data_IF_693311818731
#
_entry.id   IF_693311818731
#
_cell.length_a   1.000
_cell.length_b   1.000
_cell.length_c   1.000
_cell.angle_alpha   90.00
_cell.angle_beta   90.00
_cell.angle_gamma   90.00
#
_symmetry.space_group_name_H-M   'P 1'
#
loop_
_entity.id
_entity.type
_entity.pdbx_description
1 polymer ?
#
# COMPACT_ATOMS: atom_id res chain seq x y z
N UNK A 1 -10.40 24.59 1.36
CA UNK A 1 -11.69 23.86 2.21
C UNK A 1 -11.68 24.39 3.68
N UNK A 2 -10.37 24.52 4.44
CA UNK A 2 -10.43 25.44 5.71
C UNK A 2 -10.69 27.18 5.75
N UNK A 3 -10.43 27.58 4.25
CA UNK A 3 -10.52 29.38 4.09
C UNK A 3 -12.27 29.50 4.03
N UNK A 4 -12.59 28.57 3.50
CA UNK A 4 -14.39 28.74 3.21
C UNK A 4 -15.18 28.17 4.51
N UNK A 5 -14.58 28.08 5.53
CA UNK A 5 -15.47 27.62 6.98
C UNK A 5 -16.36 26.13 6.85
N UNK A 6 -15.58 25.53 5.28
CA UNK A 6 -16.18 24.05 5.73
C UNK A 6 -15.79 23.43 6.38
N UNK A 7 -16.19 22.23 7.64
CA UNK A 7 -15.72 21.35 8.50
C UNK A 7 -15.42 20.40 7.31
N UNK A 8 -14.13 20.41 7.89
CA UNK A 8 -13.00 19.09 7.06
C UNK A 8 -11.88 18.00 8.10
N UNK A 9 -12.01 16.44 7.79
CA UNK A 9 -11.28 15.51 7.71
C UNK A 9 -10.67 15.19 7.09
N UNK A 10 -9.61 14.92 7.36
CA UNK A 10 -8.44 14.62 6.01
C UNK A 10 -7.79 13.00 6.30
N UNK A 11 -8.61 12.53 5.37
CA UNK A 11 -7.82 10.69 5.92
C UNK A 11 -6.66 10.53 4.30
N UNK A 12 -5.47 10.05 5.07
CA UNK A 12 -4.20 9.86 4.58
C UNK A 12 -4.19 8.46 4.43
N UNK A 13 -4.16 8.31 3.09
CA UNK A 13 -4.54 6.76 2.91
C UNK A 13 -2.99 6.20 2.55
N UNK A 14 -3.12 4.88 2.11
CA UNK A 14 -1.76 4.13 1.84
C UNK A 14 -1.73 3.57 0.36
N UNK A 15 -0.56 2.61 0.57
CA UNK A 15 -0.57 1.55 -1.21
C UNK A 15 -1.68 1.13 -1.06
N UNK A 16 -2.31 1.51 -2.20
CA UNK A 16 -3.53 -0.32 -2.59
C UNK A 16 -2.89 -1.36 -3.11
N UNK A 17 -3.50 -2.43 -2.10
CA UNK A 17 -3.04 -3.44 -2.20
C UNK A 17 -3.53 -3.85 -4.05
N UNK A 18 -4.74 -3.36 -4.28
CA UNK A 18 -4.75 -3.40 -6.03
C UNK A 18 -4.32 -3.32 -7.05
N UNK A 19 -3.49 -2.22 -6.80
CA UNK A 19 -2.56 -1.95 -7.28
C UNK A 19 -1.53 -3.53 -7.75
N UNK A 20 -1.29 -4.29 -7.24
CA UNK A 20 -0.78 -5.89 -7.78
C UNK A 20 -1.92 -6.59 -8.41
N UNK A 21 -3.37 -5.91 -8.80
CA UNK A 21 -3.73 -6.79 -9.70
C UNK A 21 -4.15 -5.67 -11.14
N UNK A 22 -4.32 -4.73 -10.74
CA UNK A 22 -4.72 -3.52 -12.27
C UNK A 22 -3.76 -2.42 -12.21
N UNK A 23 -2.48 -2.47 -11.51
CA UNK A 23 -1.34 -1.43 -12.10
C UNK A 23 -0.36 -2.24 -12.25
N UNK A 24 -0.54 -3.35 -12.95
CA UNK A 24 0.76 -4.02 -13.45
C UNK A 24 1.95 -4.21 -12.33
N UNK A 25 1.80 -3.79 -11.13
CA UNK A 25 2.36 -3.91 -10.19
C UNK A 25 2.90 -5.69 -8.87
N UNK A 26 2.01 -6.36 -9.53
CA UNK A 26 2.41 -7.54 -9.19
C UNK A 26 3.43 -7.98 -9.37
N UNK A 27 3.66 -9.72 -9.10
CA UNK A 27 4.71 -10.33 -9.52
C UNK A 27 4.69 -10.78 -10.68
N UNK A 28 5.74 -10.51 -11.53
CA UNK A 28 6.17 -10.87 -12.86
C UNK A 28 7.40 -11.52 -12.94
N UNK A 29 7.35 -12.77 -14.28
CA UNK A 29 8.27 -13.63 -14.52
C UNK A 29 9.40 -12.89 -14.95
N UNK A 30 10.46 -13.06 -13.82
CA UNK A 30 11.99 -12.63 -14.05
C UNK A 30 12.94 -13.14 -15.17
N UNK A 31 13.99 -12.75 -15.67
CA UNK A 31 14.92 -13.11 -16.72
C UNK A 31 15.37 -14.97 -16.63
N UNK A 32 14.70 -15.68 -15.21
CA UNK A 32 14.84 -16.50 -15.00
C UNK A 32 13.58 -17.91 -15.14
N UNK A 33 12.52 -17.02 -15.42
CA UNK A 33 11.29 -17.59 -15.45
C UNK A 33 10.83 -17.55 -13.97
N UNK A 34 11.30 -17.31 -12.90
CA UNK A 34 10.54 -17.15 -11.85
C UNK A 34 10.04 -16.03 -11.17
N UNK A 35 8.71 -16.10 -10.57
CA UNK A 35 8.65 -14.66 -10.39
C UNK A 35 8.72 -13.72 -9.45
N UNK A 36 9.40 -12.46 -9.92
CA UNK A 36 9.83 -11.27 -9.01
C UNK A 36 8.52 -10.33 -8.50
N UNK A 37 8.77 -9.87 -7.59
CA UNK A 37 7.94 -8.51 -7.12
C UNK A 37 8.78 -7.52 -6.86
N UNK A 38 8.69 -6.68 -8.18
CA UNK A 38 9.25 -5.07 -8.22
C UNK A 38 8.99 -3.99 -7.70
N UNK A 39 9.54 -3.22 -6.46
CA UNK A 39 9.18 -2.72 -5.99
C UNK A 39 10.04 -1.00 -5.74
N UNK A 40 10.54 -0.19 -5.71
CA UNK A 40 11.51 0.84 -5.37
C UNK A 40 11.39 0.90 -3.81
N UNK A 41 11.50 0.25 -2.92
CA UNK A 41 10.95 0.28 -1.65
C UNK A 41 12.45 -0.11 -1.05
N UNK A 42 13.59 -0.63 -1.59
CA UNK A 42 14.60 -1.22 -0.92
C UNK A 42 14.10 -1.95 0.47
N UNK A 43 14.99 -1.74 1.80
CA UNK A 43 13.95 -2.58 2.95
C UNK A 43 13.61 -1.74 3.70
N UNK A 44 12.69 -0.59 3.39
CA UNK A 44 11.99 -0.19 3.95
C UNK A 44 10.37 -0.15 4.01
N UNK A 45 9.40 -0.07 4.95
CA UNK A 45 8.66 -0.80 5.09
C UNK A 45 7.44 0.23 4.34
N UNK A 46 6.43 -0.27 3.61
CA UNK A 46 5.35 0.40 3.05
C UNK A 46 4.29 0.60 3.57
N UNK A 47 3.60 0.92 4.12
CA UNK A 47 2.19 1.27 4.51
C UNK A 47 0.98 0.72 3.46
N UNK A 48 0.34 -0.36 3.28
CA UNK A 48 -0.56 -0.40 2.73
C UNK A 48 -1.98 -0.70 3.26
N UNK A 49 -3.10 -0.65 1.94
CA UNK A 49 -4.22 -0.98 2.29
C UNK A 49 -5.05 -1.76 1.83
N UNK A 50 -6.19 -2.54 1.94
CA UNK A 50 -6.87 -2.75 0.70
C UNK A 50 -8.09 -1.70 0.33
N UNK A 51 -7.97 -1.22 -0.55
CA UNK A 51 -9.29 -0.43 -1.31
C UNK A 51 -10.68 -0.43 -0.49
N UNK A 52 -11.21 -1.72 -0.34
CA UNK A 52 -12.56 -1.84 0.27
C UNK A 52 -12.76 -1.32 1.67
N UNK A 53 -11.17 -1.56 2.05
CA UNK A 53 -11.32 -0.60 3.72
C UNK A 53 -11.04 0.53 3.67
N UNK A 54 -10.47 1.26 2.66
CA UNK A 54 -10.43 2.88 2.77
C UNK A 54 -11.78 3.39 2.50
N UNK A 55 -13.15 2.50 1.88
CA UNK A 55 -14.42 3.14 2.07
C UNK A 55 -15.06 2.46 3.35
N UNK A 56 -14.52 1.59 4.21
CA UNK A 56 -15.25 1.13 4.88
C UNK A 56 -14.48 2.28 6.46
N UNK A 57 -13.06 2.97 6.53
CA UNK A 57 -12.40 3.43 7.23
C UNK A 57 -12.98 5.12 6.95
N UNK A 58 -13.20 5.15 5.81
CA UNK A 58 -14.04 7.09 5.70
C UNK A 58 -15.76 7.10 6.07
N UNK A 59 -16.12 5.50 6.07
CA UNK A 59 -17.58 5.37 6.47
C UNK A 59 -17.45 5.66 8.33
N UNK A 60 -16.52 5.31 9.17
CA UNK A 60 -16.43 4.88 10.56
C UNK A 60 -15.74 6.54 10.74
N UNK A 61 -15.02 7.54 9.75
CA UNK A 61 -14.88 8.60 10.25
C UNK A 61 -16.20 9.78 10.07
N UNK A 62 -17.18 9.52 9.06
CA UNK A 62 -18.30 9.73 8.89
C UNK A 62 -19.18 9.77 10.30
N UNK A 63 -19.15 8.12 10.92
CA UNK A 63 -19.69 7.59 12.14
C UNK A 63 -19.55 8.09 13.20
N UNK A 64 -18.52 8.76 13.37
CA UNK A 64 -17.14 9.40 14.54
C UNK A 64 -17.75 11.06 14.14
N UNK A 65 -18.46 11.64 13.30
CA UNK A 65 -18.80 12.94 13.51
C UNK A 65 -18.04 13.90 13.46
N UNK A 66 -18.25 14.73 14.42
CA UNK A 66 -17.86 15.81 15.13
C UNK A 66 -16.37 15.57 15.81
N UNK A 67 -16.20 14.17 16.18
CA UNK A 67 -15.11 13.74 17.17
C UNK A 67 -13.62 14.13 16.31
N UNK A 68 -14.16 13.64 14.81
CA UNK A 68 -12.97 13.63 14.26
C UNK A 68 -12.67 15.35 13.19
N UNK A 69 -13.55 16.15 13.28
CA UNK A 69 -13.37 17.24 12.40
C UNK A 69 -12.11 17.93 13.02
N UNK A 70 -11.40 18.79 11.52
CA UNK A 70 -10.27 19.29 11.83
C UNK A 70 -9.38 18.40 12.20
N UNK A 71 -9.10 16.91 12.45
CA UNK A 71 -8.15 16.05 12.48
C UNK A 71 -7.87 15.18 11.00
N UNK A 72 -6.71 15.01 11.12
CA UNK A 72 -5.95 14.12 9.81
C UNK A 72 -5.77 12.93 10.50
N UNK A 73 -6.74 11.55 9.63
CA UNK A 73 -7.03 10.30 10.08
C UNK A 73 -5.82 9.18 9.31
N UNK A 74 -4.86 9.06 9.54
CA UNK A 74 -3.95 8.20 8.72
C UNK A 74 -4.35 6.45 8.37
N UNK A 75 -5.26 5.75 7.41
CA UNK A 75 -5.27 4.40 7.67
C UNK A 75 -4.29 3.60 6.70
N UNK A 76 -3.87 2.35 7.62
CA UNK A 76 -3.02 1.46 6.55
C UNK A 76 -3.40 -0.02 7.56
N UNK A 77 -3.20 -0.94 6.71
CA UNK A 77 -4.23 -2.11 6.90
C UNK A 77 -2.38 -3.12 7.52
N UNK A 78 -1.47 -2.96 6.71
CA UNK A 78 -0.49 -3.28 7.25
C UNK A 78 1.50 -2.72 7.25
N UNK A 79 2.22 -2.65 7.23
CA UNK A 79 3.22 -2.26 7.01
C UNK A 79 4.01 -3.03 6.85
N UNK A 80 4.32 -3.63 5.30
CA UNK A 80 5.02 -4.54 5.47
C UNK A 80 6.17 -3.81 4.21
N UNK A 81 7.40 -4.51 4.25
CA UNK A 81 8.90 -4.64 3.51
C UNK A 81 8.60 -5.36 2.33
N UNK A 82 8.80 -4.73 0.66
CA UNK A 82 8.91 -5.74 -0.32
C UNK A 82 9.08 -7.31 0.17
N UNK A 83 10.32 -7.40 0.75
CA UNK A 83 10.68 -9.03 0.96
C UNK A 83 9.48 -9.55 1.50
N UNK A 84 9.15 -9.37 2.63
CA UNK A 84 7.85 -10.10 3.47
C UNK A 84 6.35 -9.70 2.07
N UNK A 85 6.45 -8.71 1.48
CA UNK A 85 5.26 -8.81 0.68
C UNK A 85 5.57 -10.24 -0.31
N UNK A 86 6.83 -10.26 -0.79
CA UNK A 86 6.99 -11.30 -1.90
C UNK A 86 7.29 -12.75 -0.95
N UNK A 87 7.45 -12.87 0.04
CA UNK A 87 7.27 -13.62 1.00
C UNK A 87 5.85 -14.28 1.39
N UNK A 88 4.79 -13.60 1.68
CA UNK A 88 3.26 -13.67 1.68
C UNK A 88 2.66 -14.02 0.27
N UNK A 89 3.37 -13.40 -0.80
CA UNK A 89 3.05 -13.92 -2.10
C UNK A 89 3.19 -15.52 -2.44
N UNK A 90 4.24 -15.32 -2.35
CA UNK A 90 5.01 -16.77 -2.36
C UNK A 90 4.15 -18.02 -1.48
N UNK A 91 3.81 -17.68 -0.68
CA UNK A 91 3.63 -18.29 0.26
C UNK A 91 2.05 -18.90 -0.12
N UNK A 92 0.93 -18.08 -0.22
CA UNK A 92 -0.17 -18.21 -1.01
C UNK A 92 -0.61 -18.38 -2.45
N UNK A 93 0.85 -18.33 -3.37
CA UNK A 93 0.98 -18.41 -4.92
C UNK A 93 1.30 -19.89 -4.52
N UNK A 94 1.52 -20.47 -3.59
CA UNK A 94 2.53 -21.93 -3.84
C UNK A 94 3.40 -22.10 -4.87
N UNK A 95 4.26 -21.00 -4.94
CA UNK A 95 5.54 -21.07 -6.02
C UNK A 95 6.78 -19.84 -5.68
N UNK A 96 7.72 -19.73 -6.08
CA UNK A 96 8.61 -19.00 -5.20
C UNK A 96 8.44 -17.18 -5.94
N UNK A 97 8.52 -16.57 -5.27
CA UNK A 97 8.25 -15.05 -5.05
C UNK A 97 9.36 -14.53 -4.51
N UNK A 98 10.52 -13.79 -5.85
CA UNK A 98 11.37 -12.85 -5.43
C UNK A 98 11.52 -11.90 -5.14
N UNK A 99 11.74 -11.11 -4.27
CA UNK A 99 11.80 -9.26 -3.92
C UNK A 99 12.74 -8.87 -5.20
N UNK A 100 12.85 -7.45 -5.93
CA UNK A 100 13.72 -7.53 -6.60
C UNK A 100 13.60 -5.36 -6.02
N UNK A 101 14.37 -4.87 -5.23
CA UNK A 101 14.41 -4.33 -4.82
C UNK A 101 15.15 -3.21 -5.85
N UNK A 102 14.58 -2.39 -6.58
CA UNK A 102 14.85 -1.41 -8.00
C UNK A 102 15.37 -0.26 -6.66
N UNK A 103 16.05 0.61 -7.43
CA UNK A 103 15.92 1.98 -6.59
C UNK A 103 15.09 2.55 -7.73
N UNK A 104 14.40 4.00 -6.62
CA UNK A 104 13.92 5.27 -7.57
C UNK A 104 13.68 5.62 -9.01
N UNK A 105 15.22 5.64 -9.30
CA UNK A 105 15.76 6.07 -10.51
C UNK A 105 15.64 4.94 -11.26
N UNK A 106 16.31 3.98 -10.98
CA UNK A 106 15.82 2.34 -11.75
C UNK A 106 14.57 2.52 -12.07
N UNK A 107 13.37 2.71 -11.05
CA UNK A 107 11.82 2.69 -11.47
C UNK A 107 11.43 3.32 -12.62
N UNK A 108 11.92 4.39 -12.37
CA UNK A 108 11.34 5.79 -13.20
C UNK A 108 11.98 5.40 -14.66
N UNK A 109 13.10 4.73 -15.29
CA UNK A 109 13.88 4.35 -16.14
C UNK A 109 12.70 3.11 -16.71
N UNK A 110 12.01 1.99 -16.13
CA UNK A 110 11.17 1.43 -16.70
C UNK A 110 10.17 1.39 -18.02
N UNK A 111 9.88 3.28 -18.58
CA UNK A 111 9.34 3.06 -19.87
C UNK A 111 7.88 3.34 -19.68
N UNK A 112 7.38 2.29 -18.10
CA UNK A 112 5.92 2.13 -17.98
C UNK A 112 5.00 3.48 -17.62
N UNK A 113 3.81 3.37 -18.45
CA UNK A 113 3.10 4.90 -18.04
C UNK A 113 2.90 4.72 -16.65
N UNK A 114 2.99 6.32 -16.13
CA UNK A 114 3.31 7.20 -14.80
C UNK A 114 4.80 6.31 -13.94
N UNK A 115 6.03 5.97 -14.69
CA UNK A 115 6.90 5.09 -14.36
C UNK A 115 7.37 6.69 -13.38
N UNK A 116 7.02 7.11 -13.84
CA UNK A 116 8.43 8.88 -13.22
C UNK A 116 7.55 9.15 -11.58
N UNK A 117 6.31 9.82 -11.82
CA UNK A 117 5.23 9.89 -11.12
C UNK A 117 4.55 8.84 -10.22
N UNK A 118 5.34 7.49 -9.92
CA UNK A 118 5.18 6.31 -8.97
C UNK A 118 6.42 6.22 -8.38
N UNK A 119 8.14 6.58 -9.51
CA UNK A 119 9.32 6.59 -9.28
C UNK A 119 9.20 7.71 -7.97
N UNK A 120 8.41 8.76 -8.22
CA UNK A 120 9.00 9.93 -7.15
C UNK A 120 8.02 9.75 -5.92
N UNK A 121 6.89 8.80 -5.82
CA UNK A 121 5.50 8.80 -4.90
C UNK A 121 6.80 7.90 -4.03
N UNK A 122 7.35 6.68 -4.71
CA UNK A 122 8.33 5.33 -3.75
C UNK A 122 9.10 6.08 -3.42
N UNK A 123 10.04 7.14 -3.56
CA UNK A 123 11.56 7.83 -3.22
C UNK A 123 10.81 8.53 -1.73
N UNK A 124 9.68 9.42 -2.17
CA UNK A 124 9.31 9.85 -0.36
C UNK A 124 9.23 8.81 0.30
N UNK A 125 8.05 7.60 -0.02
CA UNK A 125 8.03 7.05 0.92
C UNK A 125 9.28 6.07 1.56
N UNK A 126 9.92 5.81 0.57
CA UNK A 126 11.58 5.31 1.41
C UNK A 126 12.05 6.28 1.59
N UNK A 127 12.25 7.56 1.73
CA UNK A 127 13.22 8.72 2.55
C UNK A 127 12.45 8.90 3.75
N UNK A 128 10.94 9.43 3.65
CA UNK A 128 10.27 9.09 5.23
C UNK A 128 9.29 8.28 5.55
N UNK A 129 10.40 7.10 5.34
CA UNK A 129 9.46 5.86 6.02
C UNK A 129 9.00 5.77 7.33
N UNK A 130 9.66 6.22 8.14
CA UNK A 130 9.55 7.05 9.94
C UNK A 130 7.67 7.52 9.93
N UNK A 131 8.11 8.38 9.42
CA UNK A 131 7.00 9.23 9.26
C UNK A 131 5.98 9.09 8.42
N UNK A 132 6.01 8.58 7.60
CA UNK A 132 4.69 7.77 6.69
C UNK A 132 4.32 6.84 7.31
N UNK A 133 5.29 6.24 7.83
CA UNK A 133 4.80 4.83 8.48
C UNK A 133 3.94 5.54 10.24
N UNK A 134 4.37 6.31 10.74
CA UNK A 134 3.68 6.66 11.88
C UNK A 134 2.41 7.74 11.54
N UNK A 135 2.55 8.06 10.49
CA UNK A 135 1.07 9.17 10.45
C UNK A 135 0.19 8.34 10.01
N UNK A 136 0.25 6.93 9.41
CA UNK A 136 -0.40 5.41 9.30
C UNK A 136 -0.39 4.74 10.52
N UNK A 137 -0.44 5.24 11.32
CA UNK A 137 -0.44 4.43 12.56
C UNK A 137 -1.44 2.76 12.71
N UNK A 138 -1.22 1.88 12.81
CA UNK A 138 -2.05 0.53 12.75
C UNK A 138 -3.02 0.19 13.76
N UNK A 139 -2.66 0.79 15.21
CA UNK A 139 -3.32 0.49 15.98
C UNK A 139 -4.22 1.50 15.77
N UNK A 140 -4.15 2.64 15.59
CA UNK A 140 -5.24 3.78 15.62
C UNK A 140 -6.19 3.33 14.32
N UNK A 141 -5.54 3.11 13.36
CA UNK A 141 -6.77 2.69 12.17
C UNK A 141 -7.43 1.11 12.55
N UNK A 142 -6.84 -0.03 13.37
CA UNK A 142 -7.39 -0.88 13.78
C UNK A 142 -8.88 -0.20 14.45
N UNK A 143 -8.66 0.46 15.64
CA UNK A 143 -9.38 1.08 16.67
C UNK A 143 -10.57 1.79 15.55
N UNK A 144 -10.19 2.51 14.95
CA UNK A 144 -11.14 3.26 13.98
C UNK A 144 -12.41 1.99 13.21
N UNK A 145 -11.50 1.19 12.45
CA UNK A 145 -12.45 -0.43 11.79
C UNK A 145 -11.71 -1.08 12.55
N UNK A 146 -12.15 -2.17 13.29
CA UNK A 146 -11.86 -3.38 13.86
C UNK A 146 -11.74 -4.52 12.86
N UNK A 147 -12.36 -4.48 11.56
CA UNK A 147 -12.13 -5.39 10.82
C UNK A 147 -11.40 -5.01 9.57
N UNK A 148 -10.23 -4.40 9.67
CA UNK A 148 -9.46 -3.85 8.65
C UNK A 148 -7.92 -5.08 8.37
N UNK A 149 -8.19 -5.32 6.89
CA UNK A 149 -7.61 -6.45 6.69
C UNK A 149 -5.91 -5.96 6.75
N UNK A 150 -5.43 -7.04 6.97
CA UNK A 150 -3.75 -7.19 7.35
C UNK A 150 -3.55 -7.97 5.46
N UNK A 151 -2.24 -7.65 4.96
CA UNK A 151 -1.89 -8.05 3.84
C UNK A 151 -1.65 -9.26 3.41
N UNK A 152 -1.89 -10.22 4.36
CA UNK A 152 -2.33 -11.42 4.11
C UNK A 152 -3.65 -11.96 4.12
N UNK A 153 -4.10 -11.44 4.93
CA UNK A 153 -5.44 -11.73 4.75
C UNK A 153 -6.42 -11.04 3.73
N UNK A 154 -5.67 -9.95 2.76
CA UNK A 154 -6.14 -9.53 1.94
C UNK A 154 -5.76 -10.56 0.92
N UNK A 155 -5.08 -11.10 0.51
CA UNK A 155 -4.09 -11.85 -0.73
C UNK A 155 -4.54 -13.24 -0.67
N UNK A 156 -4.71 -13.69 0.89
CA UNK A 156 -5.66 -15.04 0.29
C UNK A 156 -7.10 -15.12 -0.50
N UNK A 157 -7.80 -13.81 0.16
CA UNK A 157 -9.16 -13.91 -0.98
C UNK A 157 -8.73 -13.28 -2.53
N UNK A 158 -7.45 -12.61 -2.92
CA UNK A 158 -7.35 -11.77 -3.99
C UNK A 158 -6.28 -12.69 -4.68
N UNK A 159 -5.75 -13.71 -4.53
CA UNK A 159 -4.57 -14.08 -4.88
C UNK A 159 -4.92 -14.29 -6.38
N UNK A 160 -5.80 -15.25 -6.48
CA UNK A 160 -6.54 -15.58 -8.19
C UNK A 160 -6.54 -14.56 -9.19
N UNK A 161 -6.55 -12.95 -8.62
CA UNK A 161 -6.79 -12.09 -9.11
C UNK A 161 -5.57 -11.30 -9.71
N UNK A 162 -4.57 -11.73 -9.36
CA UNK A 162 -3.14 -11.06 -9.47
C UNK A 162 -2.56 -11.86 -10.79
N UNK A 163 -2.54 -10.91 -11.74
CA UNK A 163 -1.98 -11.69 -12.86
C UNK A 163 -0.40 -11.41 -12.82
N UNK A 164 -0.23 -13.16 -13.21
CA UNK A 164 0.95 -13.85 -13.51
C UNK A 164 1.88 -13.45 -14.73
N UNK A 165 2.50 -12.91 -15.06
CA UNK A 165 2.99 -12.27 -16.21
C UNK A 165 4.13 -11.83 -16.63
#
# INVERSE_FOLDING_TARGET
FSQFGVQVTYMLTSFYWENLIYMGMGPRKGAGGKLELTLPMGDKRLPGIAAEDVGRCAYCIFKAGFDLLGKTVGVAGDHATGAQMAAALAKELGQTVSYNPLSPEQFRQLGTPGADVFGNMFQFMQEFESEFCAARNLDSARALNPSLQTFGGWLSKNKDRIPLT
#
